data_IF_090320417979
#
_entry.id   IF_090320417979
#
_cell.length_a   1.000
_cell.length_b   1.000
_cell.length_c   1.000
_cell.angle_alpha   90.00
_cell.angle_beta   90.00
_cell.angle_gamma   90.00
#
_symmetry.space_group_name_H-M   'P 1'
#
loop_
_entity.id
_entity.type
_entity.pdbx_description
1 polymer ?
#
# COMPACT_ATOMS: atom_id res chain seq x y z
N UNK A 1 17.04 -38.86 5.20
CA UNK A 1 16.28 -39.84 5.08
C UNK A 1 15.44 -39.20 6.09
N UNK A 2 13.43 -39.54 5.73
CA UNK A 2 12.54 -39.61 6.40
C UNK A 2 12.34 -39.47 7.75
N UNK A 3 12.41 -38.76 8.95
CA UNK A 3 12.24 -39.70 9.75
C UNK A 3 10.65 -40.02 10.66
N UNK A 4 10.38 -40.94 11.24
CA UNK A 4 9.07 -41.59 11.30
C UNK A 4 9.08 -41.86 12.92
N UNK A 5 8.61 -41.60 13.90
CA UNK A 5 8.53 -41.70 14.99
C UNK A 5 7.46 -42.63 15.63
N UNK A 6 7.80 -43.95 16.27
CA UNK A 6 6.75 -44.59 16.15
C UNK A 6 6.46 -44.69 18.36
N UNK A 7 5.12 -44.47 18.48
CA UNK A 7 5.09 -44.70 20.49
C UNK A 7 4.25 -45.60 20.23
N UNK A 8 4.74 -46.50 21.38
CA UNK A 8 3.84 -47.69 21.89
C UNK A 8 4.40 -48.74 22.89
N UNK A 9 3.37 -49.00 23.83
CA UNK A 9 4.14 -49.65 24.61
C UNK A 9 4.36 -51.01 24.54
N UNK A 10 4.02 -51.90 23.60
CA UNK A 10 4.33 -53.27 23.37
C UNK A 10 5.60 -53.28 22.26
N UNK A 11 6.41 -54.19 23.13
CA UNK A 11 7.65 -54.03 21.86
C UNK A 11 7.27 -54.65 20.72
N UNK A 12 6.48 -55.92 20.82
CA UNK A 12 6.03 -56.44 19.80
C UNK A 12 5.61 -55.54 18.69
N UNK A 13 4.49 -54.25 19.17
CA UNK A 13 3.96 -53.57 17.75
C UNK A 13 5.48 -52.60 17.36
N UNK A 14 5.88 -52.31 18.02
CA UNK A 14 7.18 -51.76 17.63
C UNK A 14 8.25 -51.91 16.83
N UNK A 15 8.69 -53.46 17.27
CA UNK A 15 9.27 -54.10 16.37
C UNK A 15 8.77 -54.57 15.11
N UNK A 16 7.81 -54.34 15.41
CA UNK A 16 6.67 -54.84 13.66
C UNK A 16 6.83 -53.47 12.94
N UNK A 17 6.01 -52.56 13.78
CA UNK A 17 6.12 -51.00 12.59
C UNK A 17 7.41 -50.54 12.54
N UNK A 18 8.47 -50.44 12.72
CA UNK A 18 9.81 -50.28 12.49
C UNK A 18 10.49 -51.16 11.34
N UNK A 19 10.26 -52.24 11.16
CA UNK A 19 10.73 -53.38 10.50
C UNK A 19 9.46 -53.23 8.91
N UNK A 20 8.45 -52.88 8.97
CA UNK A 20 8.05 -52.33 7.52
C UNK A 20 7.91 -51.19 7.36
N UNK A 21 8.43 -50.15 8.11
CA UNK A 21 8.83 -49.12 7.71
C UNK A 21 10.25 -48.64 7.32
N UNK A 22 11.06 -49.39 7.99
CA UNK A 22 12.51 -49.51 7.55
C UNK A 22 12.88 -50.12 6.05
N UNK A 23 11.25 -51.49 5.81
CA UNK A 23 12.13 -51.89 4.43
C UNK A 23 11.51 -50.76 3.66
N UNK A 24 10.40 -49.62 3.86
CA UNK A 24 10.22 -48.73 3.13
C UNK A 24 11.44 -47.84 2.69
N UNK A 25 12.25 -47.88 3.57
CA UNK A 25 13.64 -47.24 3.51
C UNK A 25 13.13 -45.44 4.34
N UNK A 26 12.10 -45.35 5.57
CA UNK A 26 12.47 -44.75 6.28
C UNK A 26 13.29 -44.68 7.29
N UNK A 27 13.76 -43.80 8.28
CA UNK A 27 14.23 -43.81 9.26
C UNK A 27 13.28 -43.88 10.59
N UNK A 28 13.52 -45.00 11.36
CA UNK A 28 12.98 -44.96 12.47
C UNK A 28 13.30 -45.38 13.79
N UNK A 29 12.57 -43.87 14.90
CA UNK A 29 12.72 -43.90 16.00
C UNK A 29 11.88 -43.90 16.82
N UNK A 30 11.88 -44.96 17.97
CA UNK A 30 11.06 -45.63 18.37
C UNK A 30 10.93 -44.73 20.00
N UNK A 31 9.66 -45.11 20.77
CA UNK A 31 9.39 -44.71 21.89
C UNK A 31 8.57 -45.69 23.12
N UNK A 32 8.85 -45.74 24.45
CA UNK A 32 8.05 -46.62 24.94
C UNK A 32 6.49 -46.55 25.49
N UNK A 33 6.39 -44.93 25.63
CA UNK A 33 5.11 -44.27 26.29
C UNK A 33 5.25 -43.24 26.02
N UNK A 34 4.22 -42.15 26.25
CA UNK A 34 3.77 -41.18 25.69
C UNK A 34 5.04 -39.83 26.31
N UNK A 35 5.31 -39.83 27.03
CA UNK A 35 6.02 -38.92 27.34
C UNK A 35 7.73 -38.82 27.11
N UNK A 36 8.35 -40.49 27.19
CA UNK A 36 9.51 -40.46 26.23
C UNK A 36 9.16 -40.05 24.85
N UNK A 37 8.10 -40.36 24.12
CA UNK A 37 7.44 -40.07 22.86
C UNK A 37 7.46 -38.64 22.75
N UNK A 38 7.19 -37.50 23.31
CA UNK A 38 7.06 -36.18 23.63
C UNK A 38 8.52 -35.96 23.37
N UNK A 39 9.49 -35.92 24.07
CA UNK A 39 11.08 -35.58 23.95
C UNK A 39 11.35 -36.28 23.32
N UNK A 40 11.13 -37.34 22.29
CA UNK A 40 11.46 -37.61 21.30
C UNK A 40 11.30 -37.19 20.18
N UNK A 41 10.03 -36.45 20.06
CA UNK A 41 9.77 -35.86 18.87
C UNK A 41 10.21 -34.51 18.88
N UNK A 42 10.61 -33.57 19.87
CA UNK A 42 11.52 -32.18 20.09
C UNK A 42 12.98 -32.73 19.74
N UNK A 43 13.67 -33.67 19.84
CA UNK A 43 14.55 -33.89 19.46
C UNK A 43 14.92 -34.00 18.08
N UNK A 44 14.10 -35.33 17.62
CA UNK A 44 13.99 -35.66 16.45
C UNK A 44 13.42 -34.74 15.06
N UNK A 45 12.42 -34.42 15.33
CA UNK A 45 11.14 -33.63 14.91
C UNK A 45 10.89 -34.52 13.62
N UNK A 46 10.27 -35.35 13.28
CA UNK A 46 9.77 -36.33 13.14
C UNK A 46 8.88 -35.86 11.88
N UNK A 47 8.78 -35.84 10.39
CA UNK A 47 7.32 -36.11 9.39
C UNK A 47 6.51 -36.53 9.83
N UNK A 48 6.38 -37.34 10.51
CA UNK A 48 5.02 -38.68 10.77
C UNK A 48 5.31 -39.28 12.06
N UNK A 49 4.21 -39.48 12.89
CA UNK A 49 4.22 -39.74 14.50
C UNK A 49 3.32 -40.51 14.21
N UNK A 50 3.51 -41.95 14.54
CA UNK A 50 2.61 -43.30 14.91
C UNK A 50 2.28 -43.04 16.52
N UNK A 51 1.37 -43.38 16.77
CA UNK A 51 0.86 -43.55 18.60
C UNK A 51 0.03 -44.19 18.78
N UNK A 52 0.52 -45.61 19.76
CA UNK A 52 -0.82 -45.78 20.51
C UNK A 52 -1.63 -45.00 21.33
N UNK A 53 -2.90 -45.19 21.19
CA UNK A 53 -4.03 -44.49 22.03
C UNK A 53 -3.71 -44.67 23.05
N UNK A 54 -3.57 -46.02 23.66
CA UNK A 54 -3.69 -46.44 25.27
C UNK A 54 -2.31 -47.21 25.92
N UNK A 55 -1.65 -46.00 26.19
CA UNK A 55 -0.61 -46.56 26.88
C UNK A 55 0.09 -45.87 28.43
N UNK A 56 0.31 -46.23 29.36
CA UNK A 56 0.73 -45.93 30.37
C UNK A 56 1.52 -44.89 31.12
N UNK A 57 1.55 -44.08 31.70
CA UNK A 57 1.38 -42.35 32.17
C UNK A 57 1.50 -41.76 31.27
N UNK A 58 1.51 -41.16 30.14
CA UNK A 58 0.80 -40.76 29.25
C UNK A 58 0.10 -41.03 27.73
N UNK A 59 -1.00 -40.97 27.61
CA UNK A 59 -1.86 -41.68 26.54
C UNK A 59 -1.82 -40.97 25.02
N UNK A 60 -1.83 -41.76 24.25
CA UNK A 60 -1.87 -41.03 22.82
C UNK A 60 -2.56 -39.22 22.42
N UNK A 61 -3.40 -39.36 22.96
CA UNK A 61 -4.63 -37.87 22.64
C UNK A 61 -3.47 -36.85 23.27
N UNK A 62 -3.25 -37.08 24.79
CA UNK A 62 -1.83 -36.18 24.86
C UNK A 62 -0.85 -35.97 24.37
N UNK A 63 -0.28 -37.06 23.92
CA UNK A 63 0.59 -36.71 22.88
C UNK A 63 0.36 -36.14 21.93
N UNK A 64 -1.06 -36.34 21.23
CA UNK A 64 -1.01 -35.34 19.99
C UNK A 64 -1.17 -33.91 20.54
N UNK A 65 -2.29 -34.06 21.76
CA UNK A 65 -2.24 -32.56 22.17
C UNK A 65 -0.84 -31.85 21.99
N UNK A 66 0.20 -32.13 22.70
CA UNK A 66 1.47 -31.56 23.24
C UNK A 66 1.56 -31.55 21.55
N UNK A 67 2.72 -32.30 20.80
CA UNK A 67 3.14 -32.29 19.82
C UNK A 67 2.12 -31.00 19.04
N UNK A 68 0.75 -30.97 18.56
CA UNK A 68 0.06 -29.90 17.42
C UNK A 68 0.43 -28.86 18.44
N UNK A 69 0.17 -28.56 19.48
CA UNK A 69 0.91 -27.54 20.25
C UNK A 69 2.05 -26.79 20.47
N UNK A 70 2.89 -27.56 20.08
CA UNK A 70 4.28 -27.12 19.81
C UNK A 70 4.47 -26.79 18.48
N UNK A 71 4.86 -25.64 18.11
CA UNK A 71 4.97 -24.76 16.91
C UNK A 71 5.55 -25.23 15.82
N UNK A 72 6.81 -26.04 16.76
CA UNK A 72 8.12 -26.65 15.75
C UNK A 72 7.39 -27.88 15.52
N UNK A 73 6.43 -28.60 16.05
CA UNK A 73 5.86 -30.26 15.45
C UNK A 73 4.82 -30.19 14.92
N UNK A 74 3.84 -28.74 15.00
CA UNK A 74 2.48 -28.82 14.90
C UNK A 74 2.16 -29.51 12.82
N UNK A 75 2.99 -29.63 12.39
CA UNK A 75 2.92 -29.87 11.07
C UNK A 75 3.28 -31.06 11.10
N UNK A 76 3.99 -32.10 11.86
CA UNK A 76 3.77 -33.35 11.91
C UNK A 76 2.83 -34.44 11.55
N UNK A 77 2.62 -35.04 10.80
CA UNK A 77 0.98 -35.74 10.28
C UNK A 77 1.63 -36.86 11.23
N UNK A 78 0.24 -36.97 12.34
CA UNK A 78 -0.10 -37.80 13.49
C UNK A 78 -1.34 -38.90 12.77
N UNK A 79 -0.61 -39.71 13.55
CA UNK A 79 -1.55 -41.40 13.40
C UNK A 79 -1.91 -41.77 14.11
N UNK A 80 -2.72 -42.26 14.89
CA UNK A 80 -3.58 -42.97 16.37
C UNK A 80 -3.50 -44.18 15.60
N UNK A 81 -2.78 -45.02 16.53
CA UNK A 81 -3.11 -46.49 16.06
C UNK A 81 -4.50 -46.88 17.74
N UNK A 82 -5.53 -47.89 17.12
CA UNK A 82 -6.56 -47.68 18.27
C UNK A 82 -7.41 -49.33 17.79
N UNK A 83 -7.34 -50.01 19.17
CA UNK A 83 -8.29 -50.96 19.19
C UNK A 83 -9.93 -51.00 19.03
N UNK A 84 -9.86 -50.02 19.68
CA UNK A 84 -11.31 -49.50 19.34
C UNK A 84 -12.15 -48.83 17.89
N UNK A 85 -13.10 -49.60 17.25
CA UNK A 85 -13.76 -48.93 15.86
C UNK A 85 -14.75 -48.19 15.90
N UNK A 86 -14.78 -47.82 17.44
CA UNK A 86 -16.56 -46.55 17.60
C UNK A 86 -16.33 -45.61 16.79
N UNK A 87 -17.50 -45.22 16.18
CA UNK A 87 -17.32 -43.94 15.52
C UNK A 87 -17.52 -42.60 16.88
N UNK A 88 -17.21 -42.65 17.75
CA UNK A 88 -17.19 -41.94 19.15
C UNK A 88 -15.76 -41.58 19.32
N UNK A 89 -15.08 -43.00 19.19
CA UNK A 89 -14.08 -42.62 19.42
C UNK A 89 -13.10 -42.00 18.32
N UNK A 90 -13.73 -41.95 17.16
CA UNK A 90 -12.69 -41.67 15.74
C UNK A 90 -12.77 -40.15 15.94
N UNK A 91 -14.21 -39.76 16.57
CA UNK A 91 -14.42 -38.33 16.42
C UNK A 91 -13.56 -37.77 17.36
N UNK A 92 -13.16 -38.02 18.69
CA UNK A 92 -13.13 -37.75 20.06
C UNK A 92 -11.20 -37.24 19.87
N UNK A 93 -10.69 -38.58 18.30
CA UNK A 93 -9.41 -38.49 18.72
C UNK A 93 -9.10 -37.04 17.39
N UNK A 94 -9.87 -36.88 16.51
CA UNK A 94 -10.36 -35.62 15.23
C UNK A 94 -10.13 -34.45 15.79
N UNK A 95 -11.16 -34.16 16.74
CA UNK A 95 -10.99 -33.29 17.83
C UNK A 95 -9.89 -32.63 18.66
N UNK A 96 -9.10 -33.86 18.63
CA UNK A 96 -8.35 -33.68 19.80
C UNK A 96 -6.89 -33.28 18.97
N UNK A 97 -6.78 -33.08 17.25
CA UNK A 97 -5.75 -32.52 16.21
C UNK A 97 -5.18 -34.00 15.89
N UNK A 98 -5.54 -35.37 15.55
CA UNK A 98 -4.79 -36.32 14.95
C UNK A 98 -5.57 -36.28 13.64
N UNK A 99 -4.48 -36.83 12.27
CA UNK A 99 -4.38 -36.23 11.16
C UNK A 99 -5.25 -37.61 10.68
N UNK A 100 -4.87 -38.82 11.25
CA UNK A 100 -5.82 -40.05 10.56
C UNK A 100 -5.50 -41.08 11.97
N UNK A 101 -6.06 -42.48 11.75
CA UNK A 101 -6.43 -43.06 12.46
C UNK A 101 -5.71 -44.65 11.60
N UNK A 102 -5.34 -45.69 12.52
CA UNK A 102 -5.48 -47.18 12.04
C UNK A 102 -5.85 -48.11 12.93
N UNK A 103 -6.89 -48.86 12.99
CA UNK A 103 -7.04 -49.52 13.62
C UNK A 103 -6.64 -51.09 13.59
N UNK A 104 -6.00 -51.45 14.87
CA UNK A 104 -5.39 -52.69 15.33
C UNK A 104 -6.32 -54.38 15.37
N UNK A 105 -6.36 -55.11 14.09
CA UNK A 105 -4.82 -55.12 13.92
C UNK A 105 -4.15 -54.72 12.81
N UNK A 106 -2.76 -54.47 12.47
CA UNK A 106 -2.29 -53.09 11.49
C UNK A 106 -2.15 -53.92 10.52
N UNK A 107 -2.93 -53.90 9.06
CA UNK A 107 -2.79 -54.26 8.06
C UNK A 107 -0.94 -54.06 7.15
N UNK A 108 -0.25 -54.47 6.93
CA UNK A 108 0.64 -53.91 6.23
C UNK A 108 0.75 -52.77 4.81
N UNK A 109 -0.08 -53.85 4.12
CA UNK A 109 -0.44 -52.50 2.69
C UNK A 109 -1.22 -50.77 2.99
N UNK A 110 -2.44 -51.21 4.27
CA UNK A 110 -3.19 -49.88 4.82
C UNK A 110 -2.17 -48.85 5.77
N UNK A 111 -1.00 -49.84 6.48
CA UNK A 111 -0.29 -48.31 7.32
C UNK A 111 0.96 -48.34 5.93
N UNK A 112 1.16 -48.54 4.91
CA UNK A 112 1.93 -48.00 3.96
C UNK A 112 1.55 -47.04 3.38
N UNK A 113 0.41 -47.46 3.03
CA UNK A 113 -0.79 -46.30 2.20
C UNK A 113 -1.28 -44.81 2.82
N UNK A 114 -1.07 -44.95 4.28
CA UNK A 114 -1.87 -44.27 5.25
C UNK A 114 -0.37 -43.21 5.17
N UNK A 115 1.00 -43.93 5.48
CA UNK A 115 2.03 -43.26 5.62
C UNK A 115 2.32 -42.47 4.73
N UNK A 116 2.59 -42.85 3.50
CA UNK A 116 3.04 -42.36 2.20
C UNK A 116 1.72 -41.27 1.86
N UNK A 117 0.53 -41.15 2.44
CA UNK A 117 -0.50 -40.49 2.23
C UNK A 117 0.00 -38.95 3.49
N UNK A 118 0.34 -39.44 4.43
CA UNK A 118 0.35 -38.41 5.69
C UNK A 118 1.96 -37.46 5.80
N UNK A 119 2.54 -38.40 5.06
CA UNK A 119 4.30 -38.09 4.37
C UNK A 119 3.98 -36.72 3.27
N UNK A 120 3.04 -37.21 2.06
CA UNK A 120 2.70 -36.10 1.48
C UNK A 120 1.88 -34.84 1.41
N UNK A 121 1.38 -35.15 2.66
CA UNK A 121 0.31 -34.04 3.41
C UNK A 121 1.43 -33.50 4.28
N UNK A 122 2.27 -33.92 4.94
CA UNK A 122 3.58 -33.08 5.74
C UNK A 122 4.71 -32.15 4.77
N UNK A 123 4.89 -33.06 3.81
CA UNK A 123 5.75 -32.25 2.70
C UNK A 123 5.08 -31.11 2.00
N UNK A 124 4.02 -31.62 1.25
CA UNK A 124 2.90 -30.20 0.89
C UNK A 124 2.55 -29.20 1.85
N UNK A 125 2.98 -29.07 3.43
CA UNK A 125 2.41 -28.18 4.26
C UNK A 125 3.68 -27.28 4.50
N UNK A 126 4.69 -28.46 4.36
CA UNK A 126 6.27 -27.47 4.59
C UNK A 126 6.76 -26.51 3.52
N UNK A 127 6.75 -27.15 2.19
CA UNK A 127 6.49 -26.14 1.20
C UNK A 127 5.78 -25.24 1.09
N UNK A 128 4.58 -24.78 1.00
CA UNK A 128 3.61 -23.82 1.21
C UNK A 128 3.85 -23.06 2.51
N UNK A 129 4.42 -23.48 3.58
CA UNK A 129 4.93 -22.72 4.82
C UNK A 129 6.21 -21.66 4.02
N UNK A 130 7.36 -22.66 3.74
CA UNK A 130 8.40 -22.15 2.99
C UNK A 130 8.34 -21.14 1.70
N UNK A 131 7.37 -21.31 1.10
CA UNK A 131 6.89 -20.48 -0.52
C UNK A 131 5.88 -19.29 0.53
N UNK A 132 4.75 -19.30 1.44
CA UNK A 132 4.39 -18.27 2.17
C UNK A 132 5.87 -17.43 2.98
N UNK A 133 6.91 -18.23 3.41
CA UNK A 133 7.61 -17.05 3.72
C UNK A 133 8.71 -16.19 2.94
N UNK A 134 8.84 -17.18 2.04
CA UNK A 134 9.47 -16.51 1.12
C UNK A 134 8.92 -15.18 0.02
N UNK A 135 7.32 -15.32 0.22
CA UNK A 135 6.56 -14.22 -0.60
C UNK A 135 6.20 -12.73 0.42
N UNK A 136 6.45 -13.30 1.71
CA UNK A 136 6.53 -12.30 2.76
C UNK A 136 7.54 -11.36 3.20
N UNK A 137 8.82 -12.25 2.83
CA UNK A 137 10.03 -11.38 2.71
C UNK A 137 10.15 -10.71 1.40
N UNK A 138 9.85 -11.17 0.62
CA UNK A 138 9.90 -10.51 -0.78
C UNK A 138 9.16 -9.08 -0.89
N UNK A 139 7.50 -9.43 -0.10
CA UNK A 139 6.94 -8.34 -0.32
C UNK A 139 7.72 -6.94 0.10
N UNK A 140 8.02 -7.85 1.82
CA UNK A 140 8.50 -6.44 2.56
C UNK A 140 9.98 -5.79 1.82
N UNK A 141 10.85 -6.47 0.89
CA UNK A 141 11.82 -6.03 0.59
C UNK A 141 11.40 -4.61 -0.05
N UNK A 142 10.07 -5.44 -1.10
CA UNK A 142 9.83 -4.33 -2.27
C UNK A 142 8.75 -3.01 -1.76
N UNK A 143 8.14 -3.06 -0.77
CA UNK A 143 7.77 -2.26 0.31
C UNK A 143 9.04 -1.48 0.95
N UNK A 144 10.15 -1.80 1.42
CA UNK A 144 11.11 -1.18 1.44
C UNK A 144 11.61 0.04 0.04
N UNK A 145 11.83 -1.17 -0.69
CA UNK A 145 12.23 0.30 -2.31
C UNK A 145 11.38 1.02 -2.54
N UNK A 146 10.22 0.98 -2.33
CA UNK A 146 9.18 1.61 -2.91
C UNK A 146 8.99 2.97 -1.79
N UNK A 147 9.33 2.58 -0.46
CA UNK A 147 9.36 3.40 0.37
C UNK A 147 10.65 4.65 0.04
N UNK A 148 11.39 3.91 -0.31
CA UNK A 148 12.76 4.45 -0.69
C UNK A 148 12.89 5.85 -1.94
N UNK A 149 12.14 4.91 -2.90
CA UNK A 149 11.86 5.58 -3.95
C UNK A 149 11.29 7.04 -3.77
N UNK A 150 10.14 6.99 -3.01
CA UNK A 150 8.81 7.45 -2.11
C UNK A 150 9.47 9.20 -1.91
N UNK A 151 10.61 8.99 -0.74
CA UNK A 151 11.40 9.56 -0.16
C UNK A 151 12.20 10.68 -1.04
N UNK A 152 13.10 9.63 -2.38
CA UNK A 152 13.77 10.67 -3.26
C UNK A 152 12.93 11.76 -3.70
N UNK A 153 11.57 11.39 -4.38
CA UNK A 153 10.48 11.88 -5.10
C UNK A 153 10.17 13.04 -4.23
N UNK A 154 10.16 12.84 -3.13
CA UNK A 154 9.71 14.03 -1.93
C UNK A 154 10.44 15.13 -2.01
N UNK A 155 11.82 14.93 -2.38
CA UNK A 155 12.56 15.19 -1.27
C UNK A 155 13.13 16.23 -2.96
N UNK A 156 12.24 15.85 -4.48
CA UNK A 156 12.35 16.59 -5.19
C UNK A 156 11.22 18.26 -4.83
N UNK A 157 10.42 18.20 -4.54
CA UNK A 157 9.34 18.89 -3.86
C UNK A 157 10.38 20.14 -3.40
N UNK A 158 9.85 21.28 -4.06
CA UNK A 158 10.09 22.91 -3.52
C UNK A 158 10.08 22.12 -2.25
N UNK A 159 11.36 23.23 -1.12
CA UNK A 159 11.02 23.89 0.24
C UNK A 159 9.91 24.82 0.36
N UNK A 160 9.55 25.43 1.42
CA UNK A 160 8.65 26.47 1.64
C UNK A 160 9.33 27.33 1.28
N UNK A 161 8.55 28.72 0.45
CA UNK A 161 9.33 29.88 0.32
C UNK A 161 9.05 31.10 1.11
N UNK A 162 9.46 31.83 1.64
CA UNK A 162 9.52 32.88 2.01
C UNK A 162 10.35 34.28 1.62
N UNK A 163 9.55 35.38 0.68
CA UNK A 163 9.81 36.38 0.63
C UNK A 163 9.62 37.87 0.97
N UNK A 164 9.62 39.03 1.06
CA UNK A 164 9.02 40.20 0.85
C UNK A 164 7.56 40.20 0.19
N UNK A 165 7.69 39.55 -0.67
CA UNK A 165 5.92 39.84 -1.08
C UNK A 165 5.18 38.48 -1.31
N UNK A 166 6.12 37.40 -1.38
CA UNK A 166 5.12 36.15 -1.15
C UNK A 166 5.53 35.25 -0.42
N UNK A 167 4.64 34.25 0.48
CA UNK A 167 4.94 33.02 1.13
C UNK A 167 4.06 32.12 0.47
N UNK A 168 4.82 30.94 0.47
CA UNK A 168 4.41 29.78 -0.34
C UNK A 168 4.74 28.65 0.95
N UNK A 169 3.37 27.85 1.94
CA UNK A 169 3.61 26.51 1.95
C UNK A 169 2.97 25.95 0.99
N UNK A 170 3.25 24.39 0.81
CA UNK A 170 3.16 23.30 0.56
C UNK A 170 2.55 22.19 1.10
N UNK A 171 2.05 21.38 1.03
CA UNK A 171 1.65 20.01 1.56
C UNK A 171 1.07 19.08 0.48
N UNK A 172 2.11 17.66 0.64
CA UNK A 172 1.64 16.77 -0.32
C UNK A 172 1.58 15.46 0.73
N UNK A 173 0.65 14.23 0.38
CA UNK A 173 0.10 13.73 1.39
C UNK A 173 -0.37 12.65 -0.07
N UNK A 174 0.47 11.43 -0.44
CA UNK A 174 0.11 10.12 -1.47
C UNK A 174 -0.50 9.55 -1.14
N UNK A 175 -1.92 9.28 -1.46
CA UNK A 175 -2.66 7.93 -1.36
C UNK A 175 -2.11 6.51 -0.81
N UNK A 176 -0.48 5.98 -1.91
CA UNK A 176 -0.18 5.46 -1.76
C UNK A 176 1.53 5.46 -1.20
N UNK A 177 2.25 4.46 -1.49
CA UNK A 177 3.74 4.84 -1.21
C UNK A 177 4.11 6.08 -2.33
N UNK A 178 3.79 6.13 -3.75
CA UNK A 178 3.94 6.82 -4.52
C UNK A 178 2.91 7.52 -4.86
N UNK A 179 2.80 8.82 -5.36
CA UNK A 179 1.73 9.53 -5.99
C UNK A 179 2.37 9.68 -7.28
N UNK A 180 1.02 10.20 -8.36
CA UNK A 180 0.92 11.18 -9.63
C UNK A 180 1.47 12.55 -9.65
N UNK A 181 0.93 13.21 -8.34
CA UNK A 181 1.17 14.42 -8.14
C UNK A 181 2.37 15.00 -7.98
N UNK A 182 2.49 16.38 -8.19
CA UNK A 182 3.75 16.94 -8.42
C UNK A 182 3.30 18.30 -8.51
N UNK A 183 4.21 19.05 -7.69
CA UNK A 183 3.89 20.59 -8.23
C UNK A 183 5.37 21.41 -7.54
N UNK A 184 5.62 22.60 -8.01
CA UNK A 184 7.05 23.71 -8.06
C UNK A 184 6.19 25.23 -8.03
N UNK A 185 7.63 25.76 -7.55
CA UNK A 185 7.35 27.13 -7.34
C UNK A 185 8.88 27.94 -7.89
N UNK A 186 8.68 28.64 -8.56
CA UNK A 186 10.54 29.20 -8.77
C UNK A 186 10.14 30.78 -9.34
N UNK A 187 11.44 31.40 -8.83
CA UNK A 187 11.31 32.89 -9.65
C UNK A 187 12.05 32.41 -10.95
N UNK A 188 11.22 32.63 -12.50
CA UNK A 188 11.66 32.78 -13.55
C UNK A 188 13.15 33.83 -13.92
N UNK A 189 12.64 35.18 -13.28
CA UNK A 189 13.58 36.08 -12.88
C UNK A 189 13.51 37.25 -12.01
N UNK A 190 13.41 38.46 -11.65
CA UNK A 190 13.20 39.20 -10.02
C UNK A 190 11.90 39.79 -10.49
N UNK A 191 11.22 39.43 -11.37
CA UNK A 191 9.86 40.28 -11.55
C UNK A 191 8.41 38.86 -12.11
N UNK A 192 8.95 37.49 -11.97
CA UNK A 192 8.18 36.40 -12.38
C UNK A 192 8.44 35.37 -11.38
N UNK A 193 7.32 35.18 -10.60
CA UNK A 193 7.13 33.83 -9.95
C UNK A 193 6.36 33.21 -11.41
N UNK A 194 6.64 31.79 -10.93
CA UNK A 194 5.99 30.28 -11.28
C UNK A 194 5.36 29.46 -10.83
N UNK A 195 4.17 29.43 -10.67
CA UNK A 195 3.39 28.50 -9.89
C UNK A 195 2.75 26.97 -10.51
N UNK A 196 2.94 25.62 -10.44
CA UNK A 196 2.08 24.75 -10.57
C UNK A 196 1.86 23.36 -9.60
N UNK A 197 0.64 22.78 -10.33
CA UNK A 197 0.16 21.53 -9.83
C UNK A 197 -0.26 20.98 -10.90
N UNK A 198 0.43 20.02 -11.18
CA UNK A 198 0.29 18.46 -12.57
C UNK A 198 -0.24 17.37 -11.46
N UNK A 199 -1.20 16.72 -11.79
CA UNK A 199 -1.67 15.34 -12.06
C UNK A 199 -1.67 14.61 -12.41
N UNK A 200 -0.84 13.34 -12.63
CA UNK A 200 -1.00 12.06 -13.53
C UNK A 200 -1.45 11.11 -13.15
N UNK A 201 -3.05 10.78 -14.47
CA UNK A 201 -3.89 9.53 -14.49
C UNK A 201 -3.19 8.26 -13.84
N UNK A 202 -3.98 8.16 -12.49
CA UNK A 202 -3.52 6.22 -11.83
C UNK A 202 -2.60 6.70 -10.88
N UNK A 203 -2.13 6.03 -10.29
CA UNK A 203 -1.40 5.85 -8.95
C UNK A 203 -0.17 4.78 -9.34
N UNK A 204 1.09 5.14 -7.85
CA UNK A 204 2.02 4.27 -8.24
C UNK A 204 3.28 4.80 -9.39
N UNK A 205 4.57 3.97 -9.49
CA UNK A 205 5.25 4.45 -10.03
C UNK A 205 4.94 4.65 -11.45
N UNK A 206 3.79 3.72 -12.38
CA UNK A 206 3.67 4.52 -13.76
C UNK A 206 2.66 5.85 -13.83
N UNK A 207 2.43 6.73 -12.66
CA UNK A 207 2.25 8.17 -12.80
C UNK A 207 3.20 8.94 -12.22
N UNK A 208 4.20 8.29 -11.14
CA UNK A 208 5.00 9.10 -10.20
C UNK A 208 6.29 9.41 -11.07
N UNK A 209 6.32 8.34 -12.05
CA UNK A 209 7.92 8.73 -13.28
C UNK A 209 7.22 9.62 -14.30
N UNK A 210 6.36 9.88 -14.64
CA UNK A 210 5.89 10.89 -15.84
C UNK A 210 5.80 12.40 -15.26
N UNK A 211 5.91 12.35 -13.74
CA UNK A 211 5.09 13.70 -13.33
C UNK A 211 6.57 14.16 -12.76
N UNK A 212 7.40 12.68 -12.00
CA UNK A 212 8.79 14.02 -11.81
C UNK A 212 9.81 14.37 -13.26
N UNK A 213 9.53 13.73 -14.63
CA UNK A 213 9.78 13.86 -15.78
C UNK A 213 9.03 15.39 -15.94
N UNK A 214 8.43 15.64 -16.32
CA UNK A 214 7.13 16.48 -16.31
C UNK A 214 7.93 18.17 -15.87
N UNK A 215 7.52 17.83 -14.51
CA UNK A 215 8.30 18.55 -13.52
C UNK A 215 9.91 18.49 -13.32
N UNK A 216 10.72 18.15 -14.12
CA UNK A 216 12.28 18.45 -14.41
C UNK A 216 11.87 18.96 -15.94
N UNK A 217 11.04 18.61 -16.84
CA UNK A 217 11.40 19.73 -17.90
C UNK A 217 10.89 21.43 -18.02
N UNK A 218 9.54 21.01 -16.54
CA UNK A 218 9.64 22.50 -16.25
C UNK A 218 10.33 23.11 -15.76
N UNK A 219 10.94 23.38 -14.60
CA UNK A 219 11.80 23.42 -14.09
C UNK A 219 13.53 23.85 -14.87
N UNK A 220 13.92 22.94 -15.42
CA UNK A 220 15.39 23.28 -16.16
C UNK A 220 14.76 23.84 -17.50
N UNK A 221 13.57 24.58 -17.99
CA UNK A 221 13.19 25.32 -19.10
C UNK A 221 13.87 24.65 -20.15
N UNK A 222 13.37 23.20 -20.48
CA UNK A 222 13.66 22.42 -21.37
C UNK A 222 12.43 22.48 -22.56
N UNK A 223 11.63 22.95 -22.52
CA UNK A 223 10.75 22.85 -23.80
C UNK A 223 11.48 24.16 -24.47
N UNK A 224 11.88 23.68 -25.71
CA UNK A 224 12.25 24.29 -26.87
C UNK A 224 11.82 25.40 -27.57
N UNK A 225 12.22 27.10 -27.68
CA UNK A 225 11.11 28.07 -28.12
C UNK A 225 9.87 28.52 -27.51
N UNK A 226 10.02 28.15 -26.11
CA UNK A 226 8.73 28.72 -25.14
C UNK A 226 8.51 29.32 -24.15
N UNK A 227 8.66 30.73 -24.18
CA UNK A 227 8.79 31.79 -23.21
C UNK A 227 7.75 31.33 -21.80
N UNK A 228 8.27 30.99 -20.71
CA UNK A 228 8.09 30.02 -19.26
C UNK A 228 7.15 31.50 -18.65
N UNK A 229 6.90 32.68 -19.18
CA UNK A 229 6.34 33.77 -19.07
C UNK A 229 4.68 33.56 -19.11
N UNK A 230 4.58 32.77 -20.62
CA UNK A 230 3.28 32.88 -21.17
C UNK A 230 2.78 31.30 -21.06
N UNK A 231 1.61 30.99 -20.11
CA UNK A 231 1.32 29.49 -19.49
C UNK A 231 0.86 28.90 -20.37
N UNK A 232 -0.30 29.87 -21.41
CA UNK A 232 -1.03 28.84 -22.70
C UNK A 232 0.25 28.36 -23.97
N UNK A 233 1.25 28.84 -23.75
CA UNK A 233 2.29 28.02 -24.73
C UNK A 233 3.13 27.07 -23.86
N UNK A 234 3.38 27.27 -22.36
CA UNK A 234 3.80 26.69 -21.90
C UNK A 234 3.13 24.89 -22.05
N UNK A 235 1.52 25.07 -21.61
CA UNK A 235 0.54 24.17 -21.86
C UNK A 235 0.13 22.90 -22.86
N UNK A 236 0.81 23.96 -23.90
CA UNK A 236 0.61 23.94 -25.32
C UNK A 236 2.01 22.39 -25.50
N UNK A 237 3.08 23.51 -25.32
CA UNK A 237 4.67 22.60 -25.33
C UNK A 237 4.56 21.23 -24.66
N UNK A 238 3.85 21.21 -23.54
CA UNK A 238 3.90 20.05 -23.00
C UNK A 238 3.16 19.39 -23.72
N UNK A 239 2.03 19.25 -24.30
CA UNK A 239 0.67 18.61 -24.73
C UNK A 239 1.67 17.92 -25.94
N UNK A 240 2.30 18.80 -26.81
CA UNK A 240 3.38 18.08 -27.87
C UNK A 240 3.98 17.06 -27.22
N UNK A 241 4.89 17.31 -26.35
CA UNK A 241 5.99 16.99 -25.74
C UNK A 241 5.39 15.65 -25.19
N UNK A 242 4.35 15.30 -24.58
CA UNK A 242 3.82 14.47 -24.04
C UNK A 242 2.19 13.74 -24.29
N UNK A 243 2.39 12.80 -25.22
CA UNK A 243 1.27 12.31 -25.76
C UNK A 243 1.16 11.05 -25.47
N UNK A 244 -0.18 10.09 -25.08
CA UNK A 244 -0.70 9.31 -24.31
C UNK A 244 -0.47 7.84 -24.78
N UNK A 245 -0.42 8.02 -26.31
CA UNK A 245 0.12 7.13 -27.40
C UNK A 245 1.32 6.43 -26.66
N UNK A 246 2.44 7.68 -26.39
CA UNK A 246 3.90 7.04 -26.41
C UNK A 246 4.39 7.06 -24.82
N UNK A 247 3.35 7.25 -24.02
CA UNK A 247 3.33 6.91 -22.80
C UNK A 247 2.13 6.02 -21.84
N UNK A 248 2.15 4.47 -22.25
CA UNK A 248 1.22 3.89 -21.26
C UNK A 248 -0.15 4.66 -21.10
N UNK A 249 -1.04 5.34 -21.85
CA UNK A 249 -2.30 5.80 -22.02
C UNK A 249 -2.69 6.39 -20.65
N UNK A 250 -1.59 7.39 -20.37
CA UNK A 250 -1.02 7.96 -19.41
C UNK A 250 -1.47 9.52 -20.33
N UNK A 251 -2.34 10.47 -19.25
CA UNK A 251 -2.37 12.05 -19.56
C UNK A 251 -1.84 12.59 -18.00
N UNK A 252 -2.15 14.03 -17.98
CA UNK A 252 -2.35 14.49 -16.98
C UNK A 252 -2.78 15.84 -16.60
N UNK A 253 -3.51 16.26 -15.68
CA UNK A 253 -4.12 17.75 -15.68
C UNK A 253 -2.70 18.35 -14.99
N UNK A 254 -2.72 19.59 -14.93
CA UNK A 254 -2.40 20.57 -14.66
C UNK A 254 -2.74 22.41 -14.86
N UNK A 255 -2.59 22.70 -13.10
CA UNK A 255 -2.86 24.58 -13.25
C UNK A 255 -1.39 24.83 -13.33
N UNK A 256 -1.23 25.60 -13.95
CA UNK A 256 0.38 26.63 -14.28
C UNK A 256 -0.26 28.32 -14.17
N UNK A 257 -0.16 28.98 -13.42
CA UNK A 257 0.33 30.52 -13.54
C UNK A 257 1.79 31.20 -13.29
N UNK A 258 1.59 31.92 -13.67
CA UNK A 258 2.80 33.13 -13.37
C UNK A 258 2.28 34.86 -13.36
N UNK A 259 2.89 34.88 -11.87
CA UNK A 259 2.59 36.38 -10.80
C UNK A 259 3.76 36.82 -11.20
N UNK A 260 3.18 38.17 -11.94
CA UNK A 260 4.37 39.38 -11.86
C UNK A 260 4.30 40.00 -11.05
N UNK A 261 5.30 40.48 -10.28
CA UNK A 261 5.75 41.08 -9.06
C UNK A 261 5.21 42.75 -8.78
N UNK A 262 5.35 42.98 -9.69
CA UNK A 262 5.49 44.82 -9.65
C UNK A 262 4.03 45.39 -10.10
N UNK A 263 3.32 44.78 -11.12
CA UNK A 263 1.90 44.38 -11.81
C UNK A 263 0.88 44.45 -11.07
N UNK A 264 1.26 43.11 -9.97
CA UNK A 264 0.54 42.26 -9.06
C UNK A 264 -0.38 41.58 -10.28
N UNK A 265 0.41 41.09 -11.50
CA UNK A 265 -0.90 40.30 -12.41
C UNK A 265 -0.38 38.82 -12.26
N UNK A 266 -1.83 38.23 -12.04
CA UNK A 266 -1.38 36.64 -11.81
C UNK A 266 -2.06 36.40 -13.31
N UNK A 267 -1.34 35.96 -14.60
CA UNK A 267 -1.48 35.31 -15.62
C UNK A 267 -1.77 33.73 -15.65
N UNK A 268 -2.82 32.99 -15.80
CA UNK A 268 -2.71 31.49 -15.59
C UNK A 268 -3.33 30.71 -16.97
N UNK A 269 -2.77 29.39 -16.88
CA UNK A 269 -3.61 28.32 -17.51
C UNK A 269 -4.51 26.92 -17.14
N UNK A 270 -5.02 26.12 -17.70
CA UNK A 270 -5.74 24.68 -17.18
C UNK A 270 -5.83 24.04 -17.69
N UNK A 271 -5.50 22.76 -17.85
CA UNK A 271 -5.54 21.45 -18.96
C UNK A 271 -6.22 20.59 -18.03
N UNK A 272 -7.03 20.54 -17.96
CA UNK A 272 -8.13 19.66 -16.92
C UNK A 272 -8.17 19.67 -16.08
N UNK A 273 -7.64 20.22 -14.36
CA UNK A 273 -7.13 20.57 -13.74
C UNK A 273 -8.06 21.67 -12.79
N UNK A 274 -8.37 21.06 -11.35
CA UNK A 274 -9.47 21.93 -10.75
C UNK A 274 -9.16 23.19 -10.66
N UNK A 275 -10.26 24.29 -10.51
CA UNK A 275 -9.77 25.81 -10.72
C UNK A 275 -8.84 26.02 -9.35
N UNK A 276 -7.95 27.02 -9.71
CA UNK A 276 -7.16 27.81 -8.42
C UNK A 276 -8.28 28.47 -7.47
N UNK A 277 -7.83 28.39 -6.03
CA UNK A 277 -8.98 29.63 -5.69
C UNK A 277 -8.19 30.83 -5.17
N UNK A 278 -8.33 31.83 -5.37
CA UNK A 278 -8.22 33.38 -5.30
C UNK A 278 -9.17 33.86 -4.12
N UNK A 279 -8.44 33.65 -2.42
CA UNK A 279 -9.02 34.74 -1.69
C UNK A 279 -8.78 35.96 -1.38
N UNK A 280 -9.68 37.41 -1.46
CA UNK A 280 -9.10 37.99 -1.08
C UNK A 280 -10.24 38.82 -0.03
N UNK A 281 -9.71 39.54 0.60
CA UNK A 281 -10.42 40.57 1.77
C UNK A 281 -10.94 39.51 3.08
N UNK A 282 -11.92 39.27 3.71
CA UNK A 282 -11.67 38.43 5.02
C UNK A 282 -11.79 39.80 6.19
N UNK A 283 -11.90 38.59 7.74
CA UNK A 283 -12.05 39.24 8.61
C UNK A 283 -12.90 40.80 9.19
N UNK A 284 -12.42 41.94 8.17
CA UNK A 284 -13.17 43.18 8.84
C UNK A 284 -13.34 43.99 6.76
N UNK A 285 -13.28 43.17 5.88
CA UNK A 285 -13.61 43.57 4.41
C UNK A 285 -14.65 42.40 4.03
N UNK A 286 -15.41 42.61 3.43
CA UNK A 286 -16.06 41.51 2.10
C UNK A 286 -15.20 40.25 1.79
N UNK A 287 -15.16 39.33 2.01
CA UNK A 287 -14.62 38.02 1.19
C UNK A 287 -15.06 38.02 -0.14
N UNK A 288 -14.02 37.95 -0.97
CA UNK A 288 -13.84 37.75 -2.51
C UNK A 288 -13.41 36.59 -2.48
N UNK A 289 -14.03 36.04 -3.17
CA UNK A 289 -13.60 33.80 -3.67
C UNK A 289 -13.81 34.12 -5.44
N UNK A 290 -12.50 33.93 -5.98
CA UNK A 290 -12.76 33.84 -7.20
C UNK A 290 -12.37 32.48 -7.64
N UNK A 291 -12.60 31.60 -8.51
CA UNK A 291 -11.92 30.33 -9.27
C UNK A 291 -11.36 30.68 -10.50
N UNK A 292 -10.08 30.25 -10.20
CA UNK A 292 -9.12 30.76 -11.29
C UNK A 292 -8.99 29.54 -12.34
N UNK A 293 -9.83 29.47 -13.84
CA UNK A 293 -9.93 28.61 -14.12
C UNK A 293 -10.02 28.63 -15.73
N UNK A 294 -9.40 27.79 -16.85
CA UNK A 294 -9.35 27.95 -18.37
C UNK A 294 -10.03 26.91 -18.75
N UNK A 295 -10.81 27.06 -19.62
CA UNK A 295 -11.18 25.84 -20.33
C UNK A 295 -9.87 25.15 -21.30
N UNK A 296 -9.86 23.43 -20.87
CA UNK A 296 -8.59 23.36 -21.87
C UNK A 296 -8.42 21.21 -21.17
N UNK A 297 -8.50 20.70 -22.42
CA UNK A 297 -8.35 18.92 -21.81
C UNK A 297 -7.10 18.91 -21.44
N UNK A 298 -7.25 17.73 -20.47
CA UNK A 298 -5.67 17.24 -19.82
C UNK A 298 -4.54 17.12 -20.92
N UNK A 299 -3.63 17.36 -20.37
CA UNK A 299 -2.37 17.07 -21.52
C UNK A 299 -2.12 15.60 -21.53
N UNK A 300 -1.58 15.29 -22.94
CA UNK A 300 -1.49 14.33 -23.76
C UNK A 300 -2.81 14.03 -24.70
N UNK A 301 -3.83 13.72 -24.00
CA UNK A 301 -5.18 13.49 -24.03
C UNK A 301 -5.61 13.07 -25.83
N UNK A 302 -5.35 14.36 -26.15
CA UNK A 302 -5.23 14.65 -27.62
C UNK A 302 -4.16 15.66 -28.51
N UNK A 303 -3.84 15.04 -29.83
CA UNK A 303 -2.91 15.72 -29.93
C UNK A 303 -3.42 17.25 -30.68
N UNK A 304 -2.99 18.35 -30.81
CA UNK A 304 -2.65 19.57 -31.65
C UNK A 304 -4.03 20.30 -30.65
N UNK A 305 -3.71 20.59 -29.15
CA UNK A 305 -4.81 21.28 -28.53
C UNK A 305 -3.86 22.61 -28.09
N UNK A 306 -4.50 23.55 -28.48
CA UNK A 306 -4.54 24.89 -28.45
C UNK A 306 -5.06 25.20 -26.62
N UNK A 307 -3.87 25.98 -26.21
CA UNK A 307 -4.88 26.31 -24.55
C UNK A 307 -4.98 27.65 -23.97
N UNK A 308 -5.97 28.23 -23.76
CA UNK A 308 -5.91 29.84 -23.44
C UNK A 308 -5.29 29.97 -22.04
N UNK A 309 -5.23 31.52 -22.52
CA UNK A 309 -5.16 32.00 -21.16
C UNK A 309 -5.70 33.00 -20.60
N UNK A 310 -5.65 33.02 -19.27
CA UNK A 310 -6.72 34.53 -18.80
C UNK A 310 -5.63 35.29 -17.57
N UNK A 311 -5.81 36.32 -17.58
CA UNK A 311 -5.19 36.97 -16.34
C UNK A 311 -5.81 37.85 -15.52
N UNK A 312 -5.83 37.74 -14.14
CA UNK A 312 -5.99 38.62 -13.21
C UNK A 312 -5.42 39.64 -12.54
N UNK A 313 -5.79 40.45 -11.65
CA UNK A 313 -5.43 41.51 -10.34
C UNK A 313 -5.08 40.55 -9.07
N UNK A 314 -4.21 40.76 -8.76
CA UNK A 314 -3.92 40.46 -7.13
C UNK A 314 -4.08 41.10 -6.21
N UNK A 315 -5.47 41.06 -5.58
CA UNK A 315 -5.05 42.16 -4.48
C UNK A 315 -4.20 41.82 -2.93
N UNK A 316 -3.51 43.06 -2.66
CA UNK A 316 -2.91 42.75 -1.44
C UNK A 316 -3.42 42.25 -0.37
N UNK A 317 -2.99 41.43 0.11
CA UNK A 317 -3.21 40.18 1.43
C UNK A 317 -3.88 39.34 0.99
N UNK A 318 -4.12 38.83 -0.31
CA UNK A 318 -4.40 37.59 -0.85
C UNK A 318 -3.89 36.33 -0.60
N UNK A 319 -4.71 35.50 -0.51
CA UNK A 319 -4.12 33.66 -0.72
C UNK A 319 -5.06 32.93 -1.82
N UNK A 320 -4.08 32.59 -2.21
CA UNK A 320 -4.14 31.76 -3.88
C UNK A 320 -3.99 30.03 -3.27
N UNK A 321 -4.97 29.31 -3.51
CA UNK A 321 -4.80 27.78 -3.45
C UNK A 321 -4.79 27.41 -4.67
N UNK A 322 -3.67 26.30 -4.84
CA UNK A 322 -3.82 25.41 -6.27
C UNK A 322 -3.24 24.11 -5.07
N UNK A 323 -3.81 23.24 -5.91
CA UNK A 323 -4.59 21.91 -5.11
C UNK A 323 -5.28 20.57 -6.14
N UNK A 324 -5.05 18.94 -6.10
CA UNK A 324 -5.28 18.35 -6.79
C UNK A 324 -6.58 18.11 -6.37
N UNK A 325 -7.53 16.97 -6.90
CA UNK A 325 -8.79 16.72 -6.87
C UNK A 325 -8.91 15.62 -5.54
N UNK A 326 -7.57 14.71 -4.82
CA UNK A 326 -8.10 14.58 -3.60
C UNK A 326 -7.77 15.05 -2.18
N UNK A 327 -7.66 16.58 -2.61
CA UNK A 327 -8.35 17.94 -1.68
C UNK A 327 -9.97 17.79 -1.07
N UNK A 328 -10.75 17.07 -2.40
CA UNK A 328 -11.73 17.20 -2.26
C UNK A 328 -12.87 16.75 -2.60
N UNK A 329 -12.12 15.04 -3.08
CA UNK A 329 -12.72 14.30 -3.74
C UNK A 329 -12.69 12.88 -2.29
N UNK A 330 -12.93 13.40 -1.38
CA UNK A 330 -13.26 12.86 -0.01
C UNK A 330 -14.55 11.84 0.08
N UNK A 331 -14.09 10.36 0.39
CA UNK A 331 -15.26 9.66 0.67
C UNK A 331 -15.96 9.46 2.53
N UNK A 332 -17.32 10.05 2.37
CA UNK A 332 -17.37 10.72 4.10
C UNK A 332 -18.05 9.44 4.39
N UNK A 333 -18.49 9.69 6.35
CA UNK A 333 -18.69 8.53 6.73
C UNK A 333 -20.30 7.97 6.34
N UNK A 334 -20.74 8.78 5.37
CA UNK A 334 -22.25 8.57 5.21
C UNK A 334 -22.11 7.81 3.92
N UNK A 335 -21.00 7.51 2.93
CA UNK A 335 -21.10 7.27 1.75
C UNK A 335 -20.40 7.97 0.64
N UNK A 336 -21.59 9.57 1.15
CA UNK A 336 -20.93 10.68 0.26
C UNK A 336 -19.51 11.34 0.02
N UNK A 337 -19.52 11.75 -1.25
CA UNK A 337 -18.65 12.55 -1.83
C UNK A 337 -18.24 13.99 -1.33
N UNK A 338 -17.27 14.24 -0.31
CA UNK A 338 -17.08 15.70 -0.54
C UNK A 338 -16.69 16.34 -1.83
N UNK A 339 -17.90 17.42 -1.74
CA UNK A 339 -16.94 18.53 -2.79
C UNK A 339 -16.67 19.86 -3.37
N UNK A 340 -16.08 20.07 -4.19
CA UNK A 340 -15.27 21.12 -4.41
C UNK A 340 -15.82 22.27 -4.23
N UNK A 341 -16.99 22.40 -4.09
CA UNK A 341 -17.65 23.62 -3.20
C UNK A 341 -17.79 24.10 -1.74
N UNK A 342 -17.71 22.39 -0.93
CA UNK A 342 -17.71 22.30 0.78
C UNK A 342 -16.02 22.43 0.67
N UNK A 343 -15.30 22.21 -0.02
CA UNK A 343 -13.66 22.99 0.00
C UNK A 343 -13.31 24.18 -0.10
N UNK A 344 -14.09 25.29 -1.52
CA UNK A 344 -14.06 26.26 -0.99
C UNK A 344 -14.75 27.04 0.00
N UNK A 345 -16.06 26.38 1.15
CA UNK A 345 -16.72 26.41 2.18
C UNK A 345 -15.33 26.89 3.47
N UNK A 346 -15.04 25.83 3.48
CA UNK A 346 -13.73 25.49 4.49
C UNK A 346 -12.62 26.13 4.28
N UNK A 347 -12.30 26.71 3.06
CA UNK A 347 -11.01 27.76 3.24
C UNK A 347 -11.58 29.08 3.15
N UNK A 348 -12.92 29.52 2.89
CA UNK A 348 -13.30 31.21 2.76
C UNK A 348 -13.68 30.72 4.49
N UNK A 349 -14.16 29.97 5.25
CA UNK A 349 -14.07 29.83 6.66
C UNK A 349 -13.11 30.29 7.38
N UNK A 350 -11.77 29.39 7.15
CA UNK A 350 -10.93 29.65 7.90
C UNK A 350 -9.70 31.31 6.99
N UNK A 351 -10.28 31.60 6.27
CA UNK A 351 -9.91 33.18 5.84
C UNK A 351 -10.58 33.94 7.17
N UNK A 352 -11.98 33.71 6.96
CA UNK A 352 -12.10 34.68 7.89
C UNK A 352 -12.40 34.87 9.29
N UNK A 353 -12.08 33.61 10.05
CA UNK A 353 -11.72 33.28 11.23
C UNK A 353 -9.83 33.23 11.82
N UNK A 354 -9.11 33.51 10.67
CA UNK A 354 -7.47 33.49 10.36
C UNK A 354 -7.00 32.56 10.99
N UNK A 355 -7.18 31.47 10.66
CA UNK A 355 -6.70 29.88 10.63
C UNK A 355 -6.23 29.76 9.15
N UNK A 356 -5.03 30.13 9.29
CA UNK A 356 -4.05 30.50 7.52
C UNK A 356 -3.08 28.75 8.16
N UNK A 357 -2.77 28.10 8.81
CA UNK A 357 -2.20 27.05 8.74
C UNK A 357 -2.82 25.68 8.09
N UNK A 358 -1.75 25.47 7.54
CA UNK A 358 -2.40 23.95 6.24
C UNK A 358 -2.62 22.91 7.25
N UNK A 359 -1.72 22.58 8.18
CA UNK A 359 -1.84 21.45 8.66
C UNK A 359 -3.42 21.57 9.50
N UNK A 360 -3.83 22.57 9.76
CA UNK A 360 -5.44 22.73 10.37
C UNK A 360 -6.05 21.54 9.09
N UNK A 361 -6.30 22.36 8.13
CA UNK A 361 -7.16 22.13 7.00
C UNK A 361 -6.89 20.77 6.64
N UNK A 362 -5.43 20.03 7.10
CA UNK A 362 -5.11 18.79 6.61
C UNK A 362 -6.00 17.80 7.52
N UNK A 363 -6.02 18.34 9.16
CA UNK A 363 -6.68 17.11 9.97
C UNK A 363 -7.68 17.40 9.89
N UNK A 364 -8.45 18.80 9.26
CA UNK A 364 -9.84 18.12 9.29
C UNK A 364 -10.29 17.66 7.93
N UNK A 365 -9.71 18.23 6.85
CA UNK A 365 -9.61 16.92 5.80
C UNK A 365 -9.56 15.29 5.82
N UNK A 366 -8.72 14.79 7.00
CA UNK A 366 -8.51 13.82 7.22
C UNK A 366 -9.78 13.24 8.26
N UNK A 367 -10.04 14.03 9.28
CA UNK A 367 -11.58 13.24 9.79
C UNK A 367 -12.65 12.92 8.62
N UNK A 368 -12.82 13.61 7.89
CA UNK A 368 -14.00 13.80 7.13
C UNK A 368 -14.22 11.53 6.56
N UNK A 369 -12.88 11.07 5.83
CA UNK A 369 -12.98 9.80 5.75
C UNK A 369 -12.96 9.39 7.19
N UNK A 370 -13.52 7.71 7.41
CA UNK A 370 -13.79 7.40 8.60
C UNK A 370 -12.42 6.44 8.51
N UNK A 371 -11.60 5.82 7.70
CA UNK A 371 -10.55 5.42 7.69
C UNK A 371 -9.12 6.46 8.23
N UNK A 372 -9.43 7.87 7.93
CA UNK A 372 -8.03 9.03 7.78
C UNK A 372 -7.27 8.76 7.17
N UNK A 373 -7.54 8.26 5.94
CA UNK A 373 -6.38 7.94 4.36
C UNK A 373 -7.85 9.05 3.36
N UNK A 374 -6.54 9.05 2.76
CA UNK A 374 -7.32 9.68 1.01
C UNK A 374 -6.92 9.18 0.15
N UNK A 375 -7.74 8.90 -0.23
CA UNK A 375 -8.41 8.33 -1.94
C UNK A 375 -7.98 8.38 -2.73
N UNK A 376 -7.39 9.40 -3.22
CA UNK A 376 -6.21 10.20 -4.08
C UNK A 376 -5.46 10.88 -3.21
N UNK A 377 -4.29 10.94 -4.60
CA UNK A 377 -3.28 12.15 -4.00
C UNK A 377 -3.68 13.20 -3.25
N UNK A 378 -3.17 13.91 -2.52
CA UNK A 378 -3.48 15.38 -1.95
C UNK A 378 -2.04 16.02 -2.32
N UNK A 379 -2.41 16.83 -2.62
CA UNK A 379 -1.65 18.24 -2.76
C UNK A 379 -1.89 19.41 -2.90
N UNK A 380 -1.54 19.92 -2.14
CA UNK A 380 -2.20 21.96 -1.57
C UNK A 380 -1.08 22.75 -1.70
N UNK A 381 -0.92 23.92 -2.56
CA UNK A 381 -0.31 25.12 -2.36
C UNK A 381 -0.58 26.16 -2.04
N UNK A 382 -0.21 26.87 -0.86
CA UNK A 382 -1.00 27.85 -0.16
C UNK A 382 -0.05 29.26 -0.56
N UNK A 383 -0.76 29.93 -0.99
CA UNK A 383 0.46 31.40 -1.69
C UNK A 383 -0.16 32.59 -1.25
N UNK A 384 0.56 32.54 -0.49
CA UNK A 384 -0.01 33.88 0.42
C UNK A 384 1.03 36.15 -0.15
N UNK A 385 0.34 36.44 -1.03
CA UNK A 385 0.60 38.10 -1.22
C UNK A 385 0.74 39.13 -0.20
N UNK A 386 1.87 39.87 -0.04
CA UNK A 386 1.54 41.12 0.89
C UNK A 386 1.26 41.97 0.38
#
# INVERSE_FOLDING_TARGET
MTQILVIDDDPTIRVVLTRALQKQGYGVTVAENGKEGVERAEEVRPALIICDWMMPIMDGLEVCRQVKANPDLSTTFFILLTSRGGTEDRVMGLDTGADEFLSKPIRPDELNARVRAGLRIYQLTADLRSSNQMLADSNHRLEAQLAEGAEYVRSQLPPPMKSAAVTINSRFIPSRQLGGDCFDYYWLDDEHLVMYLLDVSGHGLGSTLPSVAMSHLLRTRSLPGVAFSEPARVLTALNEAFQMDMHQDKYFTIWYGVYHLSTRELSYSCAGHPPAILLSGGRNTPLTVEQLKTPGMPVGMFPDIEYMQKSCQVPPLSTLYIYSDGAYEITQRDGNLWTLEEFVQILSHYRETNQTELDHLLDYLRNLNPKRIFDDDLSVLQVMFT
#
